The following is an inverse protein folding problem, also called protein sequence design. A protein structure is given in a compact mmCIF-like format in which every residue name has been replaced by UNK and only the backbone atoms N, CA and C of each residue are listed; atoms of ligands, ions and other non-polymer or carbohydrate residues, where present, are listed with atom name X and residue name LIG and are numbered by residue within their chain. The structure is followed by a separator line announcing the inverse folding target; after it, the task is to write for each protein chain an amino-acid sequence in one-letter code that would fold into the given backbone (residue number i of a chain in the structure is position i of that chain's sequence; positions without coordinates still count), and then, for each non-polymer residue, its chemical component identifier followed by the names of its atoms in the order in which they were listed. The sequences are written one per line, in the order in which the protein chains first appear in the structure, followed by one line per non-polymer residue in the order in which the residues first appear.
data_IF_923530830923
#
_entry.id   IF_923530830923
#
_cell.length_a   1.000
_cell.length_b   1.000
_cell.length_c   1.000
_cell.angle_alpha   90.00
_cell.angle_beta   90.00
_cell.angle_gamma   90.00
#
_symmetry.space_group_name_H-M   'P 1'
#
loop_
_entity.id
_entity.type
_entity.pdbx_description
1 polymer ?
#
# COMPACT_ATOMS: atom_id res chain seq x y z
N UNK A 1 -24.30 85.89 20.05
CA UNK A 1 -25.51 84.46 19.28
C UNK A 1 -25.19 83.99 18.10
N UNK A 2 -24.88 82.49 17.59
CA UNK A 2 -24.99 82.04 16.58
C UNK A 2 -22.96 81.62 16.75
N UNK A 3 -22.82 80.80 17.47
CA UNK A 3 -23.06 79.25 16.88
C UNK A 3 -22.24 79.12 15.41
N UNK A 4 -21.12 78.55 15.25
CA UNK A 4 -20.47 77.86 13.76
C UNK A 4 -19.56 77.75 13.64
N UNK A 5 -18.79 76.98 14.43
CA UNK A 5 -17.56 76.11 14.31
C UNK A 5 -17.40 74.00 14.73
N UNK A 6 -18.01 74.20 15.62
CA UNK A 6 -18.38 72.73 15.65
C UNK A 6 -17.96 71.49 14.28
N UNK A 7 -17.40 71.98 13.46
CA UNK A 7 -17.15 71.10 12.16
C UNK A 7 -15.49 70.73 12.02
N UNK A 8 -14.58 72.11 12.38
CA UNK A 8 -13.29 72.06 12.17
C UNK A 8 -12.27 70.95 12.97
N UNK A 9 -12.83 70.56 14.27
CA UNK A 9 -12.23 70.11 15.11
C UNK A 9 -12.09 68.37 14.70
N UNK A 10 -13.53 68.13 13.96
CA UNK A 10 -13.72 66.26 13.99
C UNK A 10 -12.83 65.97 12.51
N UNK A 11 -11.60 66.01 12.44
CA UNK A 11 -11.41 66.09 11.46
C UNK A 11 -9.81 65.29 11.56
N UNK A 12 -8.87 65.86 12.69
CA UNK A 12 -7.75 65.01 12.92
C UNK A 12 -7.36 63.98 14.07
N UNK A 13 -8.03 63.68 14.74
CA UNK A 13 -7.88 62.72 16.01
C UNK A 13 -8.74 61.51 15.74
N UNK A 14 -9.55 61.47 14.57
CA UNK A 14 -10.42 59.97 13.76
C UNK A 14 -9.51 59.56 12.57
N UNK A 15 -8.64 60.05 12.67
CA UNK A 15 -7.90 59.21 11.45
C UNK A 15 -6.64 58.36 12.16
N UNK A 16 -6.54 58.22 13.43
CA UNK A 16 -5.48 57.49 14.26
C UNK A 16 -6.25 56.15 15.14
N UNK A 17 -6.91 55.88 14.80
CA UNK A 17 -8.13 54.45 15.18
C UNK A 17 -7.94 53.70 14.41
N UNK A 18 -7.96 53.88 13.19
CA UNK A 18 -8.22 52.61 11.87
C UNK A 18 -6.79 52.32 11.31
N UNK A 19 -5.67 51.77 11.99
CA UNK A 19 -4.63 51.36 11.14
C UNK A 19 -4.89 49.39 11.70
N UNK A 20 -5.85 48.63 11.53
CA UNK A 20 -6.43 47.37 11.70
C UNK A 20 -5.93 46.76 10.70
N UNK A 21 -5.56 47.31 9.19
CA UNK A 21 -5.17 46.83 7.94
C UNK A 21 -3.92 46.05 8.15
N UNK A 22 -3.34 45.63 9.16
CA UNK A 22 -2.09 44.30 8.81
C UNK A 22 -2.62 43.35 9.64
N UNK A 23 -3.73 42.93 10.51
CA UNK A 23 -3.93 41.84 10.68
C UNK A 23 -4.94 41.09 9.48
N UNK A 24 -5.47 42.14 8.48
CA UNK A 24 -5.89 41.10 7.02
C UNK A 24 -5.16 40.79 6.53
N UNK A 25 -3.79 41.28 6.25
CA UNK A 25 -3.35 40.23 5.20
C UNK A 25 -2.27 38.86 6.04
N UNK A 26 -3.16 38.02 7.04
CA UNK A 26 -3.00 36.79 7.26
C UNK A 26 -4.28 36.50 7.26
N UNK A 27 -4.83 36.73 7.16
CA UNK A 27 -6.26 36.79 6.83
C UNK A 27 -6.61 36.47 5.00
N UNK A 28 -5.34 36.87 4.45
CA UNK A 28 -5.77 36.44 2.79
C UNK A 28 -5.84 35.08 3.25
N UNK A 29 -7.00 34.33 3.63
CA UNK A 29 -7.68 33.32 3.65
C UNK A 29 -6.94 32.13 2.28
N UNK A 30 -6.03 31.61 3.18
CA UNK A 30 -5.60 30.53 2.48
C UNK A 30 -5.62 30.28 0.57
N UNK A 31 -5.18 31.26 0.35
CA UNK A 31 -4.78 31.34 -1.07
C UNK A 31 -5.25 29.65 -1.95
N UNK A 32 -5.92 29.69 -2.54
CA UNK A 32 -7.44 29.12 -3.19
C UNK A 32 -6.08 27.61 -3.53
N UNK A 33 -4.41 28.08 -4.05
CA UNK A 33 -3.70 27.12 -4.39
C UNK A 33 -3.34 26.34 -3.61
N UNK A 34 -3.31 26.69 -2.21
CA UNK A 34 -3.22 25.55 -0.90
C UNK A 34 -4.19 24.90 -0.56
N UNK A 35 -5.09 25.27 -1.02
CA UNK A 35 -6.26 24.53 -0.82
C UNK A 35 -6.44 23.24 -1.54
N UNK A 36 -6.18 23.75 -3.12
CA UNK A 36 -6.05 22.20 -3.99
C UNK A 36 -5.20 21.36 -4.01
N UNK A 37 -3.56 22.05 -3.23
CA UNK A 37 -2.53 21.50 -2.85
C UNK A 37 -2.46 20.44 -1.72
N UNK A 38 -3.60 20.92 -0.97
CA UNK A 38 -4.10 20.26 -0.04
C UNK A 38 -4.49 19.26 -0.28
N UNK A 39 -6.15 19.47 -0.93
CA UNK A 39 -6.94 18.24 -1.85
C UNK A 39 -6.08 17.54 -2.26
N UNK A 40 -5.00 17.57 -2.88
CA UNK A 40 -4.26 16.83 -3.50
C UNK A 40 -3.42 16.23 -3.02
N UNK A 41 -3.16 16.75 -1.97
CA UNK A 41 -2.09 15.44 -0.97
C UNK A 41 -3.01 14.66 -0.04
N UNK A 42 -4.02 14.86 0.37
CA UNK A 42 -4.78 14.04 0.83
C UNK A 42 -5.77 13.11 -0.07
N UNK A 43 -6.06 13.12 -1.27
CA UNK A 43 -6.36 12.47 -2.49
C UNK A 43 -5.42 11.34 -2.62
N UNK A 44 -4.52 12.12 -3.11
CA UNK A 44 -2.86 11.23 -2.72
C UNK A 44 -2.53 10.24 -1.91
N UNK A 45 -2.62 10.63 -0.21
CA UNK A 45 -3.08 9.87 0.81
C UNK A 45 -3.76 8.75 1.21
N UNK A 46 -4.72 9.19 0.39
CA UNK A 46 -5.91 8.26 0.74
C UNK A 46 -5.97 7.41 -0.18
N UNK A 47 -5.58 7.36 -1.78
CA UNK A 47 -5.15 6.70 -2.63
C UNK A 47 -4.36 5.36 -1.95
N UNK A 48 -3.18 6.26 -1.57
CA UNK A 48 -2.19 5.41 -1.08
C UNK A 48 -2.66 4.33 0.32
N UNK A 49 -3.14 4.53 0.78
CA UNK A 49 -4.30 4.49 2.06
C UNK A 49 -5.21 2.99 1.63
N UNK A 50 -5.93 3.84 0.63
CA UNK A 50 -6.54 2.59 -0.10
C UNK A 50 -6.30 1.34 -0.93
N UNK A 51 -5.08 1.90 -1.52
CA UNK A 51 -4.39 1.10 -2.19
C UNK A 51 -3.44 -0.15 -1.96
N UNK A 52 -2.88 0.14 -0.34
CA UNK A 52 -2.12 -0.21 0.91
C UNK A 52 -3.24 -0.90 1.58
N UNK A 53 -4.53 -0.86 1.80
CA UNK A 53 -5.14 -1.93 2.42
C UNK A 53 -5.92 -3.45 1.47
N UNK A 54 -6.26 -2.86 -0.09
CA UNK A 54 -6.29 -3.62 -1.02
C UNK A 54 -5.01 -4.32 -1.79
N UNK A 55 -4.21 -3.61 -1.92
CA UNK A 55 -2.95 -4.59 -2.71
C UNK A 55 -2.42 -5.81 -1.96
N UNK A 56 -2.75 -6.78 -2.53
CA UNK A 56 -1.73 -7.60 -2.36
C UNK A 56 -0.32 -7.80 -3.27
N UNK A 57 0.98 -7.65 -2.64
CA UNK A 57 2.46 -7.90 -3.70
C UNK A 57 2.39 -9.27 -2.98
N UNK A 58 1.62 -10.89 -3.94
CA UNK A 58 2.26 -12.03 -4.13
C UNK A 58 3.15 -12.01 -4.91
N UNK A 59 4.84 -12.39 -4.17
CA UNK A 59 5.77 -13.06 -4.72
C UNK A 59 5.22 -14.34 -5.37
N UNK A 60 5.50 -14.81 -6.58
CA UNK A 60 4.67 -16.05 -6.95
C UNK A 60 5.88 -16.65 -8.16
N UNK A 61 6.93 -18.06 -7.39
CA UNK A 61 7.58 -19.03 -8.03
C UNK A 61 7.22 -19.54 -8.51
N UNK A 62 7.73 -19.83 -10.10
CA UNK A 62 7.07 -20.98 -11.17
C UNK A 62 8.06 -22.19 -10.61
N UNK A 63 6.80 -23.43 -10.65
CA UNK A 63 7.56 -24.53 -10.43
C UNK A 63 6.38 -25.41 -11.07
N UNK A 64 7.03 -26.95 -10.87
CA UNK A 64 6.58 -28.23 -11.75
C UNK A 64 6.19 -29.30 -10.96
N UNK A 65 5.12 -29.47 -10.66
CA UNK A 65 4.28 -30.54 -9.55
C UNK A 65 4.02 -31.75 -10.28
N UNK A 66 4.62 -32.79 -9.90
CA UNK A 66 4.12 -34.34 -9.78
C UNK A 66 3.02 -34.38 -8.84
N UNK A 67 1.98 -34.99 -9.60
CA UNK A 67 1.16 -35.77 -8.37
C UNK A 67 1.08 -36.88 -8.57
N UNK A 68 1.32 -37.84 -7.57
CA UNK A 68 1.25 -39.24 -7.44
C UNK A 68 0.36 -39.48 -5.92
N UNK A 69 -0.41 -40.69 -5.82
CA UNK A 69 -1.13 -40.95 -4.88
C UNK A 69 -1.30 -40.02 -3.81
N UNK A 70 -2.75 -38.67 -4.20
CA UNK A 70 -2.64 -37.29 -3.46
C UNK A 70 -1.73 -36.57 -3.02
N UNK A 71 -0.49 -36.82 -3.23
CA UNK A 71 1.02 -36.44 -3.04
C UNK A 71 1.49 -35.62 -3.87
N UNK A 72 1.54 -34.23 -3.87
CA UNK A 72 2.25 -33.37 -4.87
C UNK A 72 3.41 -33.13 -4.35
N UNK A 73 4.64 -33.77 -5.16
CA UNK A 73 6.33 -33.59 -5.23
C UNK A 73 6.47 -32.03 -6.35
N UNK A 74 6.79 -31.08 -6.06
CA UNK A 74 6.69 -29.96 -6.60
C UNK A 74 8.45 -29.56 -6.36
N UNK A 75 8.57 -29.72 -7.87
CA UNK A 75 10.45 -28.97 -8.13
C UNK A 75 10.67 -27.42 -8.43
N UNK A 76 11.22 -26.87 -7.68
CA UNK A 76 11.31 -25.83 -8.05
C UNK A 76 12.39 -25.07 -9.02
N UNK A 77 12.11 -24.78 -10.42
CA UNK A 77 13.26 -24.20 -11.72
C UNK A 77 13.89 -23.45 -10.76
N UNK A 78 15.10 -23.31 -11.07
CA UNK A 78 16.18 -22.41 -11.11
C UNK A 78 15.85 -21.20 -11.07
N UNK A 79 14.78 -20.58 -11.80
CA UNK A 79 14.41 -18.90 -11.56
C UNK A 79 13.47 -18.69 -10.41
N UNK A 80 13.36 -19.50 -9.96
CA UNK A 80 12.18 -19.04 -8.39
C UNK A 80 13.60 -18.36 -7.30
N UNK A 81 13.48 -17.18 -7.70
CA UNK A 81 14.66 -16.75 -6.20
C UNK A 81 14.35 -16.74 -4.70
N UNK A 82 12.98 -17.18 -4.56
CA UNK A 82 11.96 -17.40 -3.11
C UNK A 82 13.06 -18.95 -2.54
N UNK A 83 13.57 -18.69 -1.05
CA UNK A 83 13.57 -19.91 -0.65
C UNK A 83 12.31 -20.56 0.13
N UNK A 84 11.73 -21.75 -0.52
CA UNK A 84 10.62 -22.94 -0.40
C UNK A 84 10.69 -23.16 1.40
N UNK A 85 9.62 -23.40 1.76
CA UNK A 85 9.49 -22.95 3.67
C UNK A 85 8.16 -23.80 3.31
N UNK A 86 8.32 -24.83 4.61
CA UNK A 86 7.33 -25.74 5.22
C UNK A 86 6.02 -24.55 5.27
N UNK A 87 4.74 -24.56 5.10
CA UNK A 87 3.70 -23.78 5.24
C UNK A 87 3.35 -22.51 4.40
N UNK A 88 4.24 -22.53 2.96
CA UNK A 88 4.09 -22.00 2.23
C UNK A 88 2.61 -22.19 1.29
N UNK A 89 1.97 -21.54 0.49
CA UNK A 89 0.90 -22.01 -0.20
C UNK A 89 1.49 -22.06 -2.17
N UNK A 90 0.96 -23.34 -2.54
CA UNK A 90 0.93 -24.16 -3.77
C UNK A 90 -0.18 -23.80 -4.45
N UNK A 91 -0.16 -23.18 -5.81
CA UNK A 91 -1.73 -23.08 -6.30
C UNK A 91 -1.51 -23.66 -7.45
N UNK A 92 -2.31 -25.00 -7.47
CA UNK A 92 -2.66 -26.00 -8.72
C UNK A 92 -3.88 -25.03 -9.64
N UNK A 93 -3.82 -24.19 -10.33
CA UNK A 93 -4.90 -24.12 -10.95
C UNK A 93 -5.60 -23.09 -10.61
N UNK A 94 -6.59 -23.85 -9.66
CA UNK A 94 -7.43 -22.62 -8.96
C UNK A 94 -7.59 -23.09 -7.62
N UNK A 95 -6.93 -24.05 -7.37
CA UNK A 95 -7.08 -24.57 -5.76
C UNK A 95 -5.90 -24.22 -5.18
N UNK A 96 -5.87 -23.97 -4.18
CA UNK A 96 -4.93 -23.42 -2.86
C UNK A 96 -4.56 -24.57 -2.02
N UNK A 97 -3.07 -24.98 -2.11
CA UNK A 97 -3.09 -26.38 -1.07
C UNK A 97 -1.26 -25.66 -0.34
N UNK A 98 -1.21 -26.22 0.87
CA UNK A 98 -0.28 -25.69 1.21
C UNK A 98 0.76 -26.62 1.96
N UNK A 99 2.27 -26.59 1.57
CA UNK A 99 3.42 -27.08 2.07
C UNK A 99 3.50 -27.62 3.10
N UNK A 100 3.68 -29.31 3.11
CA UNK A 100 3.68 -29.74 4.16
C UNK A 100 5.14 -30.27 4.92
N UNK A 101 6.20 -30.11 3.58
CA UNK A 101 7.68 -30.51 3.74
C UNK A 101 8.07 -29.91 2.92
N UNK A 102 9.33 -29.62 3.25
CA UNK A 102 10.53 -29.29 2.23
C UNK A 102 11.85 -30.14 2.57
N UNK A 103 12.61 -31.03 1.58
CA UNK A 103 13.27 -31.78 1.29
C UNK A 103 14.52 -31.51 0.09
N UNK A 104 15.71 -31.47 0.48
CA UNK A 104 16.82 -31.57 -0.73
C UNK A 104 17.10 -33.11 -1.24
N UNK A 105 16.91 -32.67 -2.30
CA UNK A 105 17.13 -34.41 -3.11
C UNK A 105 18.96 -34.31 -3.32
N UNK A 106 19.38 -35.90 -3.90
CA UNK A 106 20.74 -35.60 -3.73
C UNK A 106 21.46 -35.17 -4.66
N UNK A 107 20.84 -34.21 -5.92
CA UNK A 107 21.37 -33.10 -6.62
C UNK A 107 21.88 -32.17 -6.11
N UNK A 108 20.67 -31.70 -4.87
CA UNK A 108 21.16 -30.68 -4.03
C UNK A 108 19.49 -29.67 -4.05
N UNK A 109 18.52 -30.01 -4.86
CA UNK A 109 17.83 -29.41 -5.21
C UNK A 109 16.73 -29.21 -4.50
N UNK A 110 15.93 -28.06 -3.95
CA UNK A 110 14.82 -28.33 -3.41
C UNK A 110 13.50 -28.74 -3.60
N UNK A 111 13.33 -30.06 -2.85
CA UNK A 111 11.75 -30.10 -3.30
C UNK A 111 10.77 -30.34 -2.36
N UNK A 112 9.48 -29.49 -2.23
CA UNK A 112 8.55 -29.24 -1.56
C UNK A 112 7.36 -30.40 -1.88
N UNK A 113 6.55 -30.82 -0.36
CA UNK A 113 5.22 -31.96 -0.59
C UNK A 113 4.49 -31.09 -0.50
N UNK A 114 2.83 -31.57 -1.08
CA UNK A 114 1.80 -31.01 -0.58
C UNK A 114 1.09 -32.15 -1.11
N UNK A 115 -0.21 -31.87 0.44
CA UNK A 115 -1.11 -33.28 0.29
C UNK A 115 -2.20 -32.35 -0.74
N UNK A 116 -2.32 -33.16 -2.02
CA UNK A 116 -3.65 -32.38 -2.86
C UNK A 116 -4.50 -33.14 -3.32
N UNK A 117 -5.86 -32.85 -3.34
CA UNK A 117 -6.62 -33.89 -4.33
C UNK A 117 -7.24 -33.47 -5.54
N UNK A 118 -5.85 -33.78 -5.87
CA UNK A 118 -5.47 -34.02 -7.95
C UNK A 118 -5.33 -35.07 -8.30
N UNK A 119 -6.39 -35.31 -9.98
CA UNK A 119 -5.76 -36.76 -10.00
C UNK A 119 -3.75 -36.58 -10.28
N UNK A 120 -3.67 -38.07 -10.60
CA UNK A 120 -2.36 -38.21 -10.76
C UNK A 120 -1.79 -37.63 -12.23
N UNK A 121 -0.71 -36.91 -12.02
CA UNK A 121 -0.40 -36.18 -13.17
C UNK A 121 0.89 -34.99 -13.15
N UNK A 122 1.52 -34.29 -14.24
CA UNK A 122 2.04 -32.88 -14.37
C UNK A 122 1.38 -31.94 -14.14
N UNK A 123 1.63 -31.20 -13.46
CA UNK A 123 0.94 -29.66 -13.60
C UNK A 123 2.06 -28.80 -13.02
N UNK A 124 1.68 -27.72 -14.18
CA UNK A 124 2.93 -26.17 -13.64
C UNK A 124 1.90 -25.50 -12.81
N UNK A 125 2.58 -25.40 -11.17
CA UNK A 125 1.88 -24.81 -10.59
C UNK A 125 3.13 -23.62 -9.63
N UNK A 126 2.13 -22.67 -9.16
CA UNK A 126 2.52 -21.42 -8.65
C UNK A 126 3.14 -21.55 -7.25
N UNK A 127 4.34 -21.44 -6.63
CA UNK A 127 4.51 -21.36 -4.78
C UNK A 127 4.55 -19.69 -5.03
N UNK A 128 3.26 -19.20 -4.00
CA UNK A 128 3.56 -18.00 -3.19
C UNK A 128 4.72 -17.81 -2.22
N UNK A 129 6.11 -17.55 -2.45
CA UNK A 129 6.87 -17.42 -1.57
C UNK A 129 6.88 -16.47 -0.52
N UNK A 130 5.97 -15.36 -0.77
CA UNK A 130 6.40 -14.06 -0.42
C UNK A 130 4.76 -13.33 -0.21
N UNK A 131 3.95 -12.80 0.44
CA UNK A 131 2.81 -12.13 0.80
C UNK A 131 2.79 -10.58 1.29
N UNK A 132 3.22 -10.29 0.79
CA UNK A 132 3.43 -8.59 1.44
C UNK A 132 2.47 -7.70 0.87
N UNK A 133 1.93 -7.41 2.42
CA UNK A 133 0.99 -6.32 2.13
C UNK A 133 1.26 -4.64 2.34
N UNK A 134 1.28 -3.62 1.80
CA UNK A 134 2.08 -2.33 2.10
C UNK A 134 1.14 -1.67 3.11
N UNK A 135 0.72 -1.93 3.81
CA UNK A 135 0.14 -1.67 5.00
C UNK A 135 1.35 -1.87 5.92
N UNK A 136 1.60 -2.82 5.99
CA UNK A 136 3.44 -3.65 6.94
C UNK A 136 4.47 -2.77 6.92
N UNK A 137 4.82 -2.35 5.51
CA UNK A 137 5.86 -1.57 5.98
C UNK A 137 5.68 0.16 6.65
N UNK A 138 4.53 0.40 6.63
CA UNK A 138 3.82 1.77 7.63
C UNK A 138 4.01 1.49 9.03
N UNK A 139 4.05 0.08 9.92
CA UNK A 139 4.10 -0.53 10.97
C UNK A 139 5.37 -0.79 11.50
N UNK A 140 6.35 -1.22 10.37
CA UNK A 140 7.73 -1.73 10.56
C UNK A 140 8.66 -1.34 11.23
#
# INVERSE_FOLDING_TARGET
MAEQNSNIFRKRSLERISSPEQLTDYLHVTNPGIWVLLAAVILLLGGLFAWSMAGELETQAGATALVENSQAQIVVTENGKGEVASGMTVRFGKDEYEITAVEKDELGRTIAFAAVNEADGRYDVKIVTERIHPISFLFS
#
